data_IF_639407110253
#
_entry.id   IF_639407110253
#
_cell.length_a   1.000
_cell.length_b   1.000
_cell.length_c   1.000
_cell.angle_alpha   90.00
_cell.angle_beta   90.00
_cell.angle_gamma   90.00
#
_symmetry.space_group_name_H-M   'P 1'
#
loop_
_entity.id
_entity.type
_entity.pdbx_description
1 polymer ?
#
# COMPACT_ATOMS: atom_id res chain seq x y z
N UNK A 1 -1.88 -0.67 -6.88
CA UNK A 1 -2.42 -0.15 -5.52
C UNK A 1 -3.79 0.29 -5.39
N UNK A 2 -4.82 -0.19 -4.59
CA UNK A 2 -5.92 0.90 -4.44
C UNK A 2 -5.83 1.43 -2.88
N UNK A 3 -6.30 2.21 -2.29
CA UNK A 3 -7.50 2.47 -1.26
C UNK A 3 -8.62 2.30 -1.76
N UNK A 4 -9.28 1.03 -0.55
CA UNK A 4 -11.03 0.95 -0.78
C UNK A 4 -11.55 1.02 0.53
N UNK A 5 -12.83 1.59 0.43
CA UNK A 5 -13.28 1.98 1.75
C UNK A 5 -14.90 1.14 1.39
N UNK A 6 -15.83 1.03 2.79
CA UNK A 6 -17.50 0.62 2.91
C UNK A 6 -17.80 0.77 4.11
N UNK A 7 -19.34 1.62 3.99
CA UNK A 7 -19.99 2.32 5.09
C UNK A 7 -20.84 1.42 4.62
N UNK A 8 -21.63 0.97 5.79
CA UNK A 8 -23.03 0.69 6.13
C UNK A 8 -23.25 1.78 7.30
N UNK A 9 -24.69 2.72 7.07
CA UNK A 9 -24.85 3.42 8.21
C UNK A 9 -26.12 4.07 8.12
N UNK A 10 -26.84 4.51 8.97
CA UNK A 10 -28.50 4.67 8.72
C UNK A 10 -28.16 6.25 8.93
N UNK A 11 -27.16 6.80 9.10
CA UNK A 11 -27.16 8.46 9.03
C UNK A 11 -25.54 8.89 8.54
N UNK A 12 -25.69 9.79 7.49
CA UNK A 12 -24.82 10.40 7.07
C UNK A 12 -23.30 9.75 6.46
N UNK A 13 -23.65 8.06 5.30
CA UNK A 13 -23.36 7.16 5.11
C UNK A 13 -21.88 7.73 3.87
N UNK A 14 -22.16 8.83 3.36
CA UNK A 14 -21.66 9.26 2.11
C UNK A 14 -20.70 10.12 2.86
N UNK A 15 -21.05 11.19 3.72
CA UNK A 15 -19.75 12.00 4.81
C UNK A 15 -18.70 10.66 5.31
N UNK A 16 -19.43 10.05 6.19
CA UNK A 16 -18.58 8.38 6.75
C UNK A 16 -17.57 8.02 5.52
N UNK A 17 -17.84 7.64 4.62
CA UNK A 17 -16.98 6.90 3.18
C UNK A 17 -16.34 8.15 3.17
N UNK A 18 -16.96 9.20 2.65
CA UNK A 18 -15.61 10.77 2.20
C UNK A 18 -14.74 10.67 3.32
N UNK A 19 -14.93 10.36 4.70
CA UNK A 19 -13.64 10.82 5.28
C UNK A 19 -13.04 9.57 5.47
N UNK A 20 -13.68 8.09 5.31
CA UNK A 20 -12.52 7.32 5.09
C UNK A 20 -11.83 7.23 3.88
N UNK A 21 -12.26 7.61 3.06
CA UNK A 21 -11.34 7.85 1.38
C UNK A 21 -10.59 8.62 1.32
N UNK A 22 -10.38 9.70 2.43
CA UNK A 22 -9.56 10.22 2.53
C UNK A 22 -8.44 10.05 3.55
N UNK A 23 -8.89 9.09 4.15
CA UNK A 23 -7.51 8.61 5.06
C UNK A 23 -6.97 7.34 4.26
N UNK A 24 -7.01 6.51 2.89
CA UNK A 24 -6.70 5.90 2.43
C UNK A 24 -6.12 6.51 0.99
N UNK A 25 -6.22 7.85 1.02
CA UNK A 25 -5.65 8.52 -0.82
C UNK A 25 -4.35 8.18 -1.16
N UNK A 26 -3.40 7.97 0.24
CA UNK A 26 -2.16 7.91 -0.14
C UNK A 26 -1.82 6.40 -1.06
N UNK A 27 -2.99 5.17 -0.98
CA UNK A 27 -2.90 4.29 -2.09
C UNK A 27 -3.01 4.08 -3.23
N UNK A 28 -3.85 5.66 -3.83
CA UNK A 28 -4.36 5.87 -4.81
C UNK A 28 -4.38 7.14 -4.91
N UNK A 29 -3.92 8.15 -6.83
CA UNK A 29 -3.46 9.35 -6.37
C UNK A 29 -4.08 10.02 -8.10
N UNK A 30 -4.38 8.57 -8.94
CA UNK A 30 -4.54 8.99 -9.94
C UNK A 30 -6.28 9.26 -10.24
N UNK A 31 -7.17 8.16 -9.54
CA UNK A 31 -8.29 8.28 -9.97
C UNK A 31 -9.29 7.99 -8.59
N UNK A 32 -10.07 8.62 -7.94
CA UNK A 32 -11.35 8.43 -7.25
C UNK A 32 -12.82 8.14 -7.13
N UNK A 33 -13.27 7.72 -6.90
CA UNK A 33 -15.31 6.86 -7.25
C UNK A 33 -15.60 6.66 -5.83
N UNK A 34 -16.77 6.62 -5.60
CA UNK A 34 -17.68 6.00 -4.94
C UNK A 34 -19.01 5.48 -5.27
N UNK A 35 -19.75 4.81 -4.72
CA UNK A 35 -20.87 4.60 -5.47
C UNK A 35 -21.73 4.71 -3.99
N UNK A 36 -22.85 4.56 -4.01
CA UNK A 36 -24.00 5.13 -2.98
C UNK A 36 -25.21 4.36 -3.29
N UNK A 37 -25.58 3.59 -2.43
CA UNK A 37 -26.83 2.39 -2.81
C UNK A 37 -28.03 2.70 -1.04
N UNK A 38 -29.07 2.56 -1.48
CA UNK A 38 -30.36 2.39 -0.73
C UNK A 38 -31.34 2.78 -1.00
N UNK A 39 -33.00 1.77 -0.75
CA UNK A 39 -34.06 1.90 -1.37
C UNK A 39 -33.56 0.52 -2.38
N UNK A 40 -34.08 1.76 -3.66
CA UNK A 40 -34.38 1.05 -4.55
C UNK A 40 -33.38 1.64 -5.84
N UNK A 41 -32.05 3.04 -5.21
CA UNK A 41 -30.76 3.33 -6.36
C UNK A 41 -30.32 3.04 -5.80
N UNK A 42 -28.82 3.09 -6.91
CA UNK A 42 -27.22 2.74 -6.61
C UNK A 42 -26.81 3.82 -8.14
N UNK A 43 -26.03 4.79 -7.49
CA UNK A 43 -25.38 5.95 -8.33
C UNK A 43 -23.88 5.97 -7.80
N UNK A 44 -23.27 5.95 -8.94
CA UNK A 44 -21.84 6.08 -8.94
C UNK A 44 -21.36 7.40 -9.38
N UNK A 45 -20.16 7.88 -8.80
CA UNK A 45 -19.70 9.30 -8.94
C UNK A 45 -18.08 8.74 -9.12
N UNK A 46 -17.31 9.12 -10.03
CA UNK A 46 -16.24 9.13 -10.53
C UNK A 46 -15.29 10.08 -11.07
N UNK A 47 -13.81 10.14 -11.37
CA UNK A 47 -13.12 10.90 -11.72
C UNK A 47 -11.73 10.61 -11.73
N UNK A 48 -10.91 11.23 -12.74
CA UNK A 48 -9.63 11.31 -12.69
C UNK A 48 -8.91 12.60 -11.50
N UNK A 49 -7.93 12.07 -10.67
CA UNK A 49 -7.55 12.90 -9.48
C UNK A 49 -8.05 12.78 -8.00
N UNK A 50 -7.66 13.57 -7.39
CA UNK A 50 -7.40 13.22 -5.61
C UNK A 50 -8.73 13.11 -5.51
N UNK A 51 -9.38 12.23 -4.37
CA UNK A 51 -10.47 12.35 -3.58
C UNK A 51 -10.81 13.96 -3.68
N UNK A 52 -10.12 15.06 -2.91
CA UNK A 52 -10.45 16.28 -2.96
C UNK A 52 -10.86 16.79 -4.32
N UNK A 53 -10.80 16.47 -5.55
CA UNK A 53 -11.15 16.83 -7.10
C UNK A 53 -12.41 16.49 -7.13
N UNK A 54 -12.43 14.93 -6.66
CA UNK A 54 -13.34 14.24 -7.65
C UNK A 54 -14.70 14.19 -6.71
N UNK A 55 -14.44 14.73 -5.77
CA UNK A 55 -15.73 14.25 -4.33
C UNK A 55 -15.78 15.52 -4.09
N UNK A 56 -15.74 16.62 -4.43
CA UNK A 56 -15.95 18.11 -4.00
C UNK A 56 -17.13 18.68 -4.17
N UNK A 57 -17.68 18.44 -5.48
CA UNK A 57 -19.07 18.56 -5.73
C UNK A 57 -20.20 17.35 -4.79
N UNK A 58 -20.03 16.51 -4.98
CA UNK A 58 -20.73 15.23 -4.21
C UNK A 58 -21.80 15.89 -3.09
N UNK A 59 -21.60 16.41 -2.05
CA UNK A 59 -22.28 17.08 -1.60
C UNK A 59 -23.28 17.76 -1.47
N UNK A 60 -23.25 18.90 -3.17
CA UNK A 60 -24.60 19.30 -2.92
C UNK A 60 -25.27 18.61 -4.14
N UNK A 61 -25.34 17.58 -4.89
CA UNK A 61 -26.01 17.34 -5.67
C UNK A 61 -26.29 15.86 -5.06
N UNK A 62 -25.28 14.89 -4.36
CA UNK A 62 -25.43 13.29 -4.65
C UNK A 62 -26.08 12.70 -2.93
N UNK A 63 -26.45 13.14 -1.82
CA UNK A 63 -26.81 13.06 -0.65
C UNK A 63 -28.30 12.61 -1.38
N UNK A 64 -28.84 11.49 -0.80
CA UNK A 64 -30.08 11.17 -0.57
C UNK A 64 -30.08 10.45 0.84
N UNK A 65 -31.17 11.18 1.37
CA UNK A 65 -31.88 10.46 2.75
C UNK A 65 -31.78 9.04 3.04
N UNK A 66 -32.41 8.19 2.37
CA UNK A 66 -32.01 6.81 1.52
C UNK A 66 -30.54 6.11 1.63
N UNK A 67 -29.68 6.59 1.31
CA UNK A 67 -28.51 5.92 1.10
C UNK A 67 -27.77 5.68 2.78
N UNK A 68 -27.52 4.33 2.82
CA UNK A 68 -26.99 3.31 3.62
C UNK A 68 -25.79 2.98 3.52
N UNK A 69 -25.93 2.27 2.52
CA UNK A 69 -24.52 1.21 1.90
C UNK A 69 -23.62 2.83 0.77
N UNK A 70 -22.77 2.93 0.90
CA UNK A 70 -21.56 3.40 0.72
C UNK A 70 -20.26 2.36 0.37
N UNK A 71 -19.62 2.47 -1.04
CA UNK A 71 -18.28 2.24 -1.48
C UNK A 71 -17.43 3.14 -1.79
N UNK A 72 -16.17 3.31 -1.46
CA UNK A 72 -15.52 4.19 -2.62
C UNK A 72 -13.66 3.53 -2.76
N UNK A 73 -13.28 4.15 -4.03
CA UNK A 73 -11.93 4.16 -3.65
C UNK A 73 -11.16 5.09 -4.07
N UNK A 74 -9.87 5.37 -3.93
CA UNK A 74 -8.45 6.00 -4.35
C UNK A 74 -7.47 5.08 -5.37
N UNK A 75 -8.11 5.17 -6.58
CA UNK A 75 -6.81 4.22 -7.31
C UNK A 75 -5.52 4.79 -7.87
N UNK A 76 -4.79 3.95 -8.04
CA UNK A 76 -3.42 4.70 -8.60
C UNK A 76 -2.82 3.79 -9.83
N UNK A 77 -3.92 3.44 -10.33
CA UNK A 77 -3.97 2.68 -11.88
C UNK A 77 -3.72 3.99 -13.00
N UNK A 78 -3.94 3.60 -13.72
CA UNK A 78 -3.50 5.06 -15.07
C UNK A 78 -5.12 5.23 -15.69
N UNK A 79 -5.44 6.43 -15.23
CA UNK A 79 -6.54 6.97 -15.26
C UNK A 79 -6.93 7.01 -16.89
N UNK A 80 -6.05 7.48 -17.84
CA UNK A 80 -6.22 7.58 -18.65
C UNK A 80 -6.34 6.28 -20.24
N UNK A 81 -6.52 5.33 -19.93
CA UNK A 81 -6.21 3.85 -20.05
C UNK A 81 -7.32 2.93 -19.87
N UNK A 82 -8.10 3.22 -18.78
CA UNK A 82 -8.91 2.08 -17.86
C UNK A 82 -10.19 3.00 -17.76
N UNK A 83 -11.52 1.83 -17.55
CA UNK A 83 -12.72 2.26 -17.03
C UNK A 83 -11.84 2.65 -15.09
N UNK A 84 -13.21 3.97 -14.51
CA UNK A 84 -12.29 4.27 -13.54
C UNK A 84 -13.22 3.71 -12.21
N UNK A 85 -12.87 2.98 -11.35
CA UNK A 85 -13.50 2.50 -10.15
C UNK A 85 -14.21 3.32 -9.42
N UNK A 86 -15.33 2.40 -8.80
CA UNK A 86 -15.39 1.22 -8.91
C UNK A 86 -16.66 1.10 -9.75
N UNK A 87 -16.56 0.05 -10.27
CA UNK A 87 -17.62 -1.00 -11.91
C UNK A 87 -18.36 -1.42 -11.74
N UNK A 88 -19.54 -0.90 -12.09
CA UNK A 88 -20.83 -1.40 -11.58
C UNK A 88 -21.17 -2.29 -12.95
N UNK A 89 -21.92 -3.55 -12.25
CA UNK A 89 -23.17 -4.46 -13.35
C UNK A 89 -24.13 -4.36 -12.89
N UNK A 90 -25.06 -5.50 -13.90
CA UNK A 90 -26.60 -5.30 -13.46
C UNK A 90 -26.81 -6.77 -14.35
N UNK A 91 -27.83 -6.76 -13.47
CA UNK A 91 -28.92 -8.32 -14.21
C UNK A 91 -30.42 -7.88 -13.95
N UNK A 92 -31.37 -8.75 -14.20
CA UNK A 92 -32.68 -7.89 -14.37
C UNK A 92 -33.13 -7.97 -12.26
N UNK A 93 -32.42 -8.96 -11.83
CA UNK A 93 -32.46 -8.92 -9.93
C UNK A 93 -31.73 -8.01 -9.44
N UNK A 94 -30.02 -8.12 -9.86
CA UNK A 94 -29.21 -7.35 -8.71
C UNK A 94 -29.06 -6.09 -9.70
N UNK A 95 -28.34 -5.00 -8.87
CA UNK A 95 -27.27 -4.35 -9.58
C UNK A 95 -26.10 -4.12 -8.45
N UNK A 96 -24.87 -4.51 -8.50
CA UNK A 96 -23.47 -4.95 -8.02
C UNK A 96 -22.60 -3.91 -8.69
N UNK A 97 -22.23 -3.43 -7.22
CA UNK A 97 -20.71 -2.45 -7.56
C UNK A 97 -19.75 -2.61 -7.11
N UNK A 98 -18.54 -3.17 -7.27
CA UNK A 98 -17.35 -3.23 -6.34
C UNK A 98 -16.11 -2.15 -6.74
N UNK A 99 -15.11 -2.15 -5.69
CA UNK A 99 -13.87 -1.48 -5.74
C UNK A 99 -13.05 -2.79 -4.82
N UNK A 100 -11.76 -2.73 -5.37
CA UNK A 100 -10.82 -3.91 -5.46
C UNK A 100 -9.19 -3.13 -5.43
N UNK A 101 -8.52 -3.66 -4.21
CA UNK A 101 -7.58 -3.64 -4.02
C UNK A 101 -6.21 -4.79 -4.77
N UNK A 102 -5.87 -5.33 -5.56
CA UNK A 102 -5.29 -6.87 -5.79
C UNK A 102 -4.82 -6.85 -6.91
N UNK A 103 -4.64 -7.94 -7.40
CA UNK A 103 -3.72 -8.45 -8.33
C UNK A 103 -4.76 -9.82 -9.45
N UNK A 104 -5.17 -9.54 -10.59
CA UNK A 104 -5.74 -10.92 -11.31
C UNK A 104 -4.27 -11.57 -12.03
N UNK A 105 -3.82 -12.64 -12.40
CA UNK A 105 -3.19 -13.15 -13.28
C UNK A 105 -3.52 -13.31 -14.41
N UNK A 106 -3.18 -13.00 -15.86
CA UNK A 106 -3.55 -13.12 -16.81
C UNK A 106 -4.87 -12.18 -17.89
N UNK A 107 -5.05 -11.01 -16.86
CA UNK A 107 -6.02 -10.54 -17.19
C UNK A 107 -5.99 -9.42 -18.33
N UNK A 108 -4.89 -9.59 -18.94
CA UNK A 108 -4.49 -8.75 -20.11
C UNK A 108 -4.97 -7.48 -20.04
N UNK A 109 -5.48 -6.06 -20.87
CA UNK A 109 -5.85 -5.09 -20.86
C UNK A 109 -6.67 -4.83 -19.65
N UNK A 110 -7.68 -5.22 -19.02
CA UNK A 110 -8.77 -5.47 -18.32
C UNK A 110 -7.99 -5.11 -16.46
N UNK A 111 -9.12 -4.28 -16.06
CA UNK A 111 -8.87 -3.91 -14.86
C UNK A 111 -9.27 -4.98 -13.73
N UNK A 112 -8.45 -5.51 -12.84
CA UNK A 112 -8.71 -6.52 -12.08
C UNK A 112 -10.63 -6.04 -11.24
N UNK A 113 -11.00 -5.36 -11.43
CA UNK A 113 -12.87 -5.08 -11.21
C UNK A 113 -13.33 -6.02 -11.87
N UNK A 114 -12.94 -5.67 -13.36
CA UNK A 114 -13.94 -6.03 -14.70
C UNK A 114 -14.00 -7.71 -14.45
N UNK A 115 -12.70 -8.51 -14.18
CA UNK A 115 -12.32 -9.89 -14.36
C UNK A 115 -13.61 -10.24 -13.35
N UNK A 116 -12.99 -9.77 -11.64
CA UNK A 116 -13.86 -10.40 -10.38
C UNK A 116 -15.24 -9.95 -10.43
N UNK A 117 -15.40 -9.09 -10.73
CA UNK A 117 -17.40 -8.47 -10.85
C UNK A 117 -17.97 -8.82 -12.39
N UNK A 118 -17.23 -8.88 -13.46
CA UNK A 118 -18.10 -10.11 -14.52
C UNK A 118 -18.40 -11.53 -14.17
N UNK A 119 -17.11 -12.03 -13.32
CA UNK A 119 -17.58 -13.41 -12.64
C UNK A 119 -18.51 -13.73 -11.55
N UNK A 120 -18.61 -12.92 -10.70
CA UNK A 120 -19.54 -12.53 -10.01
C UNK A 120 -20.91 -12.46 -10.09
N UNK A 121 -20.57 -11.54 -11.34
CA UNK A 121 -22.32 -11.24 -11.84
C UNK A 121 -22.67 -12.44 -12.86
N UNK A 122 -21.44 -13.27 -13.48
CA UNK A 122 -22.49 -14.59 -14.10
C UNK A 122 -23.06 -15.77 -13.19
N UNK A 123 -22.26 -15.66 -12.68
CA UNK A 123 -23.17 -16.26 -11.35
C UNK A 123 -24.01 -15.99 -10.41
N UNK A 124 -24.09 -14.62 -9.98
CA UNK A 124 -25.54 -13.94 -9.52
C UNK A 124 -26.49 -14.14 -10.81
N UNK A 125 -26.72 -14.09 -12.17
CA UNK A 125 -27.24 -14.44 -13.32
C UNK A 125 -27.64 -16.07 -13.25
N UNK A 126 -27.08 -16.75 -13.01
CA UNK A 126 -27.30 -18.39 -12.90
C UNK A 126 -28.11 -18.48 -11.83
N UNK A 127 -28.46 -17.75 -10.75
CA UNK A 127 -29.39 -17.73 -9.60
C UNK A 127 -28.21 -18.51 -8.52
N UNK A 128 -27.28 -17.79 -8.16
CA UNK A 128 -26.60 -18.24 -6.98
C UNK A 128 -26.65 -17.14 -5.69
N UNK A 129 -26.40 -17.46 -4.67
CA UNK A 129 -26.19 -16.33 -3.75
C UNK A 129 -24.89 -15.37 -3.79
N UNK A 130 -25.05 -14.07 -3.32
CA UNK A 130 -23.66 -13.29 -3.56
C UNK A 130 -22.57 -14.30 -2.55
N UNK A 131 -22.79 -14.47 -2.13
CA UNK A 131 -21.82 -15.59 -1.01
C UNK A 131 -20.93 -16.78 -1.03
N UNK A 132 -22.02 -17.45 -2.19
CA UNK A 132 -21.53 -18.84 -3.38
C UNK A 132 -20.96 -18.24 -4.56
N UNK A 133 -20.96 -17.10 -5.11
CA UNK A 133 -20.72 -16.39 -6.11
C UNK A 133 -19.55 -16.05 -6.33
N UNK A 134 -18.97 -15.31 -5.18
CA UNK A 134 -17.72 -14.79 -4.43
C UNK A 134 -16.76 -16.05 -4.16
N UNK A 135 -17.30 -17.07 -3.45
CA UNK A 135 -16.61 -18.34 -3.23
C UNK A 135 -16.33 -18.77 -4.77
N UNK A 136 -16.73 -19.07 -5.52
CA UNK A 136 -16.47 -19.89 -6.72
C UNK A 136 -15.57 -18.98 -7.69
N UNK A 137 -15.82 -17.93 -7.71
CA UNK A 137 -14.99 -16.96 -8.43
C UNK A 137 -13.34 -16.84 -7.46
N UNK A 138 -13.33 -17.37 -6.16
CA UNK A 138 -12.51 -17.04 -5.92
C UNK A 138 -11.75 -18.68 -6.42
N UNK A 139 -11.85 -19.50 -6.25
CA UNK A 139 -12.17 -21.49 -6.86
C UNK A 139 -11.45 -20.80 -8.41
N UNK A 140 -11.94 -20.29 -8.98
CA UNK A 140 -11.30 -20.23 -10.63
C UNK A 140 -10.79 -19.38 -10.63
N UNK A 141 -9.99 -18.36 -9.39
CA UNK A 141 -8.80 -17.67 -9.50
C UNK A 141 -7.71 -17.55 -8.77
N UNK A 142 -7.09 -18.98 -8.76
CA UNK A 142 -6.28 -19.15 -7.34
C UNK A 142 -5.23 -18.66 -6.90
N UNK A 143 -4.65 -17.96 -8.52
CA UNK A 143 -3.78 -16.93 -8.70
C UNK A 143 -3.72 -15.66 -7.92
N UNK A 144 -4.92 -15.26 -8.18
CA UNK A 144 -5.32 -14.04 -7.45
C UNK A 144 -5.20 -13.94 -6.22
N UNK A 145 -4.99 -12.51 -5.71
CA UNK A 145 -5.31 -12.26 -4.49
C UNK A 145 -6.33 -10.61 -4.78
N UNK A 146 -6.91 -10.50 -3.24
CA UNK A 146 -7.94 -8.76 -3.63
C UNK A 146 -8.45 -9.08 -2.11
N UNK A 147 -8.30 -7.54 -1.94
CA UNK A 147 -9.48 -7.11 -0.85
C UNK A 147 -10.68 -6.28 -1.59
N UNK A 148 -11.99 -7.01 -1.16
CA UNK A 148 -12.53 -5.79 -2.15
C UNK A 148 -14.09 -5.83 -1.06
N UNK A 149 -14.39 -4.42 -1.88
CA UNK A 149 -15.57 -4.19 -1.07
C UNK A 149 -16.66 -3.67 -2.39
N UNK A 150 -18.02 -4.02 -2.17
CA UNK A 150 -18.90 -3.99 -3.13
C UNK A 150 -20.37 -3.55 -2.27
N UNK A 151 -20.91 -2.66 -3.10
CA UNK A 151 -22.16 -2.99 -2.53
C UNK A 151 -23.59 -3.55 -3.57
N UNK A 152 -24.34 -4.26 -3.57
CA UNK A 152 -25.31 -5.01 -4.00
C UNK A 152 -26.61 -4.90 -3.46
N UNK A 153 -27.40 -4.53 -4.71
CA UNK A 153 -29.12 -4.20 -4.50
C UNK A 153 -29.59 -5.20 -5.11
N UNK A 154 -30.35 -5.58 -4.12
CA UNK A 154 -31.56 -6.53 -4.67
C UNK A 154 -32.75 -6.02 -4.92
N UNK A 155 -33.05 -5.75 -7.06
CA UNK A 155 -34.00 -4.91 -7.38
C UNK A 155 -35.64 -5.65 -6.63
N UNK A 156 -35.52 -7.19 -6.12
CA UNK A 156 -36.86 -7.46 -5.91
C UNK A 156 -37.09 -7.35 -4.50
N UNK A 157 -36.49 -7.36 -3.53
CA UNK A 157 -36.32 -7.28 -2.27
C UNK A 157 -36.47 -5.62 -1.83
N UNK A 158 -35.67 -5.00 -3.04
CA UNK A 158 -35.53 -3.76 -2.55
C UNK A 158 -34.13 -2.99 -1.47
N UNK A 159 -33.35 -4.20 -1.51
CA UNK A 159 -32.42 -4.29 -0.34
C UNK A 159 -31.23 -4.11 -0.63
N UNK A 160 -30.46 -3.07 0.08
CA UNK A 160 -29.02 -2.75 -0.08
C UNK A 160 -28.60 -3.95 0.70
N UNK A 161 -27.08 -3.90 0.39
CA UNK A 161 -25.85 -5.14 0.93
C UNK A 161 -25.11 -4.12 1.30
N UNK A 162 -23.86 -4.01 2.13
CA UNK A 162 -22.29 -3.70 1.79
C UNK A 162 -21.85 -5.26 2.12
N UNK A 163 -20.94 -5.26 0.99
CA UNK A 163 -20.14 -6.72 0.84
C UNK A 163 -18.93 -6.33 1.61
N UNK A 164 -18.14 -7.27 2.50
CA UNK A 164 -16.75 -6.69 2.11
C UNK A 164 -15.83 -8.34 1.94
N UNK A 165 -14.60 -8.14 1.81
CA UNK A 165 -14.19 -9.87 1.02
C UNK A 165 -12.87 -9.87 0.90
N UNK A 166 -11.95 -10.77 1.66
CA UNK A 166 -10.83 -10.50 1.97
C UNK A 166 -10.12 -12.50 1.03
N UNK A 167 -9.56 -12.07 0.12
CA UNK A 167 -8.98 -13.43 -1.06
C UNK A 167 -8.70 -14.71 0.18
N UNK A 168 -7.81 -15.68 -0.13
CA UNK A 168 -7.47 -16.85 0.69
C UNK A 168 -6.50 -16.79 1.17
N UNK A 169 -5.20 -15.70 0.01
CA UNK A 169 -4.17 -15.00 0.49
C UNK A 169 -4.22 -14.21 1.52
N UNK A 170 -4.45 -13.41 1.49
CA UNK A 170 -4.82 -12.15 2.10
C UNK A 170 -3.98 -11.12 2.09
N UNK A 171 -2.85 -11.34 0.79
CA UNK A 171 -1.87 -10.47 0.36
C UNK A 171 -2.05 -9.05 0.86
N UNK A 172 -3.07 -8.02 0.68
CA UNK A 172 -3.65 -6.90 0.81
C UNK A 172 -4.08 -6.95 2.15
N UNK A 173 -4.36 -6.26 2.77
CA UNK A 173 -5.10 -5.84 4.36
C UNK A 173 -6.53 -5.12 3.89
N UNK A 174 -7.67 -5.55 4.88
CA UNK A 174 -8.79 -5.25 4.46
C UNK A 174 -9.38 -5.33 6.14
N UNK A 175 -9.58 -3.91 6.94
CA UNK A 175 -9.95 -3.44 8.54
C UNK A 175 -11.51 -2.86 8.04
N UNK A 176 -11.59 -3.72 9.23
CA UNK A 176 -13.34 -3.22 9.64
C UNK A 176 -13.19 -2.71 11.30
N UNK A 177 -14.47 -2.27 10.94
CA UNK A 177 -14.81 -1.30 12.93
C UNK A 177 -16.45 -2.01 12.77
N UNK A 178 -16.95 -1.98 13.47
CA UNK A 178 -18.46 -1.64 13.74
C UNK A 178 -19.50 -1.30 15.51
N UNK A 179 -20.48 -1.16 15.07
CA UNK A 179 -21.02 -0.40 16.31
C UNK A 179 -22.48 -1.48 16.24
N UNK A 180 -23.46 -1.20 17.14
CA UNK A 180 -25.01 -2.16 16.34
C UNK A 180 -25.43 -1.83 14.96
N UNK A 181 -25.24 -0.65 15.21
CA UNK A 181 -26.30 0.18 13.58
C UNK A 181 -25.31 0.32 12.51
N UNK A 182 -23.34 -0.09 12.80
CA UNK A 182 -23.10 0.74 11.60
C UNK A 182 -21.81 -0.04 10.86
N UNK A 183 -21.39 -0.17 9.97
CA UNK A 183 -20.11 -1.56 9.78
C UNK A 183 -19.44 -0.31 8.82
N UNK A 184 -18.11 0.38 9.23
CA UNK A 184 -17.07 0.24 8.38
C UNK A 184 -15.75 -0.52 7.77
N UNK A 185 -15.47 -0.37 6.76
CA UNK A 185 -14.76 -1.34 6.10
C UNK A 185 -13.54 -0.11 5.44
N UNK A 186 -12.22 -0.71 6.22
CA UNK A 186 -11.10 0.11 4.83
C UNK A 186 -10.17 -0.35 4.91
N UNK A 187 -9.42 -0.48 3.79
CA UNK A 187 -7.45 -1.11 3.65
C UNK A 187 -7.20 -0.87 4.43
N UNK A 188 -7.29 -0.14 5.67
CA UNK A 188 -6.10 0.21 6.68
C UNK A 188 -7.00 0.69 7.88
N UNK A 189 -6.53 0.66 9.04
CA UNK A 189 -7.44 1.09 10.25
C UNK A 189 -6.96 2.15 10.66
N UNK A 190 -6.34 3.44 9.89
CA UNK A 190 -5.69 4.63 10.24
C UNK A 190 -7.04 5.38 9.94
N UNK A 191 -7.69 5.33 8.56
CA UNK A 191 -8.94 5.86 8.66
C UNK A 191 -10.06 6.02 9.40
N UNK A 192 -10.19 4.69 10.08
CA UNK A 192 -11.11 4.27 11.31
C UNK A 192 -10.68 4.87 12.29
N UNK A 193 -9.44 4.87 12.67
CA UNK A 193 -9.17 6.02 13.94
C UNK A 193 -9.50 7.59 13.80
N UNK A 194 -9.47 7.72 12.76
CA UNK A 194 -10.26 9.07 12.25
C UNK A 194 -11.76 9.23 12.65
N UNK A 195 -12.46 8.43 12.72
CA UNK A 195 -13.82 8.04 12.81
C UNK A 195 -14.18 8.55 13.80
N UNK A 196 -13.24 7.47 14.99
CA UNK A 196 -13.56 7.19 16.45
C UNK A 196 -13.00 8.55 16.79
N UNK A 197 -12.59 9.57 16.46
CA UNK A 197 -11.83 10.51 17.04
C UNK A 197 -12.94 11.61 16.74
N UNK A 198 -13.78 11.39 15.78
CA UNK A 198 -14.37 12.35 15.30
C UNK A 198 -15.51 12.06 16.20
N UNK A 199 -16.21 11.23 17.11
CA UNK A 199 -16.93 10.38 17.53
C UNK A 199 -18.07 9.24 17.74
N UNK A 200 -17.81 8.82 16.21
CA UNK A 200 -18.05 7.51 16.05
C UNK A 200 -17.84 6.30 17.37
N UNK A 201 -19.19 6.25 17.81
CA UNK A 201 -19.07 5.14 18.82
C UNK A 201 -18.65 3.51 18.08
N UNK A 202 -17.05 3.69 17.94
CA UNK A 202 -17.00 2.35 17.87
C UNK A 202 -16.68 0.96 18.98
N UNK A 203 -17.19 -0.37 18.59
CA UNK A 203 -17.38 -1.19 19.52
C UNK A 203 -16.65 -2.44 19.55
N UNK A 204 -16.25 -2.84 18.28
CA UNK A 204 -15.65 -3.75 17.71
C UNK A 204 -14.21 -3.56 16.72
N UNK A 205 -13.45 -3.89 16.13
CA UNK A 205 -12.34 -3.79 15.13
C UNK A 205 -11.80 -4.93 15.14
N UNK A 206 -11.30 -5.11 13.83
CA UNK A 206 -10.55 -6.09 13.58
C UNK A 206 -10.11 -6.48 12.15
N UNK A 207 -8.60 -6.74 11.67
CA UNK A 207 -8.93 -7.30 10.66
C UNK A 207 -9.88 -8.33 9.85
N UNK A 208 -10.23 -8.31 8.43
CA UNK A 208 -10.93 -9.37 7.75
C UNK A 208 -10.38 -10.45 7.68
N UNK A 209 -10.13 -11.82 7.97
CA UNK A 209 -9.46 -12.84 8.14
C UNK A 209 -9.85 -13.35 6.50
N UNK A 210 -8.06 -13.85 6.14
CA UNK A 210 -8.39 -14.66 4.61
C UNK A 210 -9.05 -15.52 4.82
N UNK A 211 -10.03 -15.29 3.68
CA UNK A 211 -10.95 -16.35 3.04
C UNK A 211 -11.53 -15.93 3.33
N UNK A 212 -12.43 -14.85 4.55
CA UNK A 212 -13.57 -14.53 4.62
C UNK A 212 -14.33 -13.43 4.00
N UNK A 213 -15.46 -13.53 3.82
CA UNK A 213 -16.71 -12.39 4.02
C UNK A 213 -17.19 -11.92 4.59
N UNK A 214 -17.37 -10.46 4.92
CA UNK A 214 -18.34 -9.63 5.85
C UNK A 214 -19.41 -9.05 5.31
N UNK A 215 -20.86 -9.26 5.41
CA UNK A 215 -21.82 -8.78 4.93
C UNK A 215 -22.93 -8.13 6.14
N UNK A 216 -22.74 -6.95 5.95
CA UNK A 216 -24.15 -5.97 6.20
C UNK A 216 -25.04 -5.71 5.73
N UNK A 217 -26.31 -5.91 6.26
CA UNK A 217 -27.68 -5.58 5.64
C UNK A 217 -28.36 -4.74 7.18
N UNK A 218 -29.76 -4.69 6.60
CA UNK A 218 -31.22 -4.62 7.71
C UNK A 218 -31.14 -5.85 8.68
N UNK A 219 -31.43 -7.11 7.62
CA UNK A 219 -31.17 -8.25 8.50
C UNK A 219 -30.29 -8.29 9.59
N UNK A 220 -28.94 -7.56 9.54
CA UNK A 220 -27.89 -7.75 10.36
C UNK A 220 -26.80 -8.02 9.80
N UNK A 221 -25.36 -8.20 10.73
CA UNK A 221 -24.13 -8.56 10.20
C UNK A 221 -24.25 -9.94 10.24
N UNK A 222 -23.59 -10.80 8.91
CA UNK A 222 -23.00 -12.16 8.87
C UNK A 222 -21.51 -11.55 8.23
N UNK A 223 -21.03 -12.95 9.25
CA UNK A 223 -19.35 -13.43 8.46
C UNK A 223 -19.24 -14.70 8.43
N UNK A 224 -18.62 -15.18 7.03
CA UNK A 224 -18.62 -16.44 6.76
C UNK A 224 -17.33 -16.51 6.18
N UNK A 225 -16.63 -17.63 6.37
CA UNK A 225 -15.44 -18.00 5.75
C UNK A 225 -15.85 -18.92 4.86
N UNK A 226 -15.17 -18.18 3.42
CA UNK A 226 -15.54 -19.15 2.03
C UNK A 226 -14.38 -19.91 1.42
N UNK A 227 -13.40 -19.48 1.80
CA UNK A 227 -12.31 -20.91 1.57
C UNK A 227 -11.02 -20.66 2.77
N UNK A 228 -10.65 -21.51 3.27
CA UNK A 228 -9.57 -22.36 3.81
C UNK A 228 -8.59 -20.88 3.20
N UNK A 229 -7.83 -20.38 4.48
CA UNK A 229 -6.72 -19.61 4.56
C UNK A 229 -5.51 -19.93 3.73
N UNK A 230 -4.99 -19.20 3.12
CA UNK A 230 -3.47 -19.74 2.94
C UNK A 230 -2.92 -18.61 3.14
N UNK A 231 -2.59 -17.76 4.27
CA UNK A 231 -1.93 -16.70 4.32
C UNK A 231 -0.83 -16.36 4.24
N UNK A 232 -0.46 -15.14 3.09
CA UNK A 232 0.70 -14.46 2.70
C UNK A 232 0.14 -12.71 2.76
N UNK A 233 0.04 -12.33 3.71
CA UNK A 233 0.23 -10.90 3.47
C UNK A 233 1.52 -10.49 3.29
N UNK A 234 1.65 -9.29 2.65
CA UNK A 234 2.58 -8.87 1.44
C UNK A 234 3.64 -7.65 3.05
N UNK A 235 4.68 -8.74 3.05
CA UNK A 235 5.53 -7.71 4.12
C UNK A 235 5.95 -6.48 3.53
N UNK A 236 5.82 -5.62 2.44
CA UNK A 236 6.09 -4.24 1.82
C UNK A 236 4.83 -3.93 2.65
N UNK A 237 4.10 -4.07 3.09
CA UNK A 237 2.48 -3.46 3.67
C UNK A 237 3.21 -2.93 4.81
N UNK A 238 4.08 -3.00 5.77
CA UNK A 238 4.60 -2.30 6.69
C UNK A 238 5.79 -1.50 6.68
N UNK A 239 6.40 -1.67 5.51
CA UNK A 239 7.82 -1.27 5.09
C UNK A 239 7.04 0.13 4.22
N UNK A 240 6.26 0.23 3.43
CA UNK A 240 6.27 1.25 2.31
C UNK A 240 4.50 1.60 2.78
N UNK A 241 3.88 0.57 2.20
CA UNK A 241 2.61 1.17 1.70
C UNK A 241 1.56 1.43 2.59
N UNK A 242 1.56 0.74 3.81
CA UNK A 242 1.06 1.37 4.91
C UNK A 242 0.90 2.46 5.71
N UNK A 243 0.39 3.51 6.19
CA UNK A 243 0.50 4.39 6.73
C UNK A 243 0.79 4.34 8.06
N UNK A 244 1.90 4.92 8.91
CA UNK A 244 2.55 4.41 10.33
C UNK A 244 1.57 4.35 11.20
N UNK A 245 0.79 4.88 11.21
CA UNK A 245 -1.14 5.08 12.10
C UNK A 245 -1.32 3.81 12.32
N UNK A 246 -1.67 3.30 11.31
CA UNK A 246 -1.69 1.96 10.79
C UNK A 246 -1.78 1.23 11.51
N UNK A 247 -2.78 -0.14 11.86
CA UNK A 247 -2.64 -1.17 12.38
C UNK A 247 -3.25 -2.25 11.67
N UNK A 248 -1.91 -3.51 11.07
CA UNK A 248 -2.64 -4.58 10.34
C UNK A 248 -2.19 -5.81 10.70
N UNK A 249 -2.95 -6.97 10.96
CA UNK A 249 -2.53 -8.13 11.66
C UNK A 249 -2.21 -7.87 13.38
N UNK A 250 -2.54 -6.87 14.13
CA UNK A 250 -2.57 -6.57 15.12
C UNK A 250 -1.16 -6.11 15.28
N UNK A 251 -0.41 -5.71 14.20
CA UNK A 251 0.74 -5.20 14.21
C UNK A 251 1.18 -3.36 13.54
N UNK A 252 1.23 -2.74 14.63
CA UNK A 252 1.40 -1.28 14.00
C UNK A 252 2.64 -0.62 13.46
N UNK A 253 2.37 -0.36 12.22
CA UNK A 253 3.56 0.17 11.46
C UNK A 253 4.65 0.97 11.24
N UNK A 254 4.31 2.19 12.49
CA UNK A 254 5.59 2.81 13.20
C UNK A 254 6.32 2.01 13.95
N UNK A 255 5.73 1.26 14.97
CA UNK A 255 6.35 0.29 15.71
C UNK A 255 7.49 -0.53 14.73
N UNK A 256 6.71 -1.24 13.53
CA UNK A 256 7.43 -2.19 13.11
C UNK A 256 8.84 -1.78 12.17
N UNK A 257 8.50 -0.29 11.57
CA UNK A 257 9.41 0.82 10.74
C UNK A 257 10.70 1.25 12.13
N UNK A 258 10.40 1.12 13.32
CA UNK A 258 11.25 1.84 14.20
C UNK A 258 11.90 0.45 14.44
N UNK A 259 11.53 -0.85 14.65
CA UNK A 259 12.60 -2.20 15.09
C UNK A 259 13.60 -2.50 13.83
N UNK A 260 12.75 -1.80 12.75
CA UNK A 260 13.58 -2.35 11.27
C UNK A 260 14.99 -1.34 11.48
N UNK A 261 14.80 0.25 12.25
CA UNK A 261 15.93 0.89 11.96
C UNK A 261 17.25 0.58 13.30
N UNK A 262 16.20 -0.23 14.36
CA UNK A 262 16.99 -0.99 15.44
C UNK A 262 17.73 -1.81 14.83
N UNK A 263 16.90 -2.46 14.10
CA UNK A 263 17.95 -3.85 13.49
C UNK A 263 19.03 -3.66 12.41
N UNK A 264 18.33 -2.59 12.00
CA UNK A 264 20.19 -1.82 10.74
C UNK A 264 21.37 -1.69 11.41
N UNK A 265 21.25 -0.95 12.86
CA UNK A 265 22.32 -0.72 13.95
C UNK A 265 22.91 -2.09 14.32
N UNK A 266 22.39 -2.84 14.53
CA UNK A 266 22.62 -4.34 15.48
C UNK A 266 23.04 -5.12 14.55
N UNK A 267 22.98 -4.92 13.17
CA UNK A 267 23.41 -6.29 12.06
C UNK A 267 24.65 -5.58 11.77
N UNK A 268 24.90 -4.12 11.69
CA UNK A 268 25.89 -3.63 10.79
C UNK A 268 27.00 -3.68 11.91
N UNK A 269 26.46 -3.22 13.49
CA UNK A 269 27.07 -3.07 14.52
C UNK A 269 27.78 -1.30 14.36
N UNK A 270 26.67 -0.90 13.91
CA UNK A 270 26.95 0.86 13.92
C UNK A 270 27.54 2.00 14.94
N UNK A 271 27.34 0.85 16.18
CA UNK A 271 27.53 1.54 17.25
C UNK A 271 28.65 2.27 17.56
N UNK A 272 29.59 1.40 17.32
CA UNK A 272 31.23 1.46 16.90
C UNK A 272 31.94 2.47 16.25
N UNK A 273 31.25 2.57 14.96
CA UNK A 273 31.22 4.11 14.11
C UNK A 273 30.71 5.03 14.50
N UNK A 274 29.18 5.03 14.69
CA UNK A 274 28.56 6.51 14.78
C UNK A 274 27.79 6.89 16.46
N UNK A 275 28.12 5.88 17.38
CA UNK A 275 27.14 5.36 18.45
C UNK A 275 27.67 6.66 19.89
N UNK A 276 26.63 7.02 20.42
CA UNK A 276 26.76 7.95 21.32
C UNK A 276 26.49 9.28 21.37
N UNK A 277 26.99 10.48 22.20
CA UNK A 277 26.43 12.15 21.73
C UNK A 277 27.63 12.72 21.20
N UNK A 278 27.25 12.45 19.91
CA UNK A 278 28.23 12.54 18.68
C UNK A 278 28.06 14.26 18.54
N UNK A 279 28.11 15.32 17.91
CA UNK A 279 27.39 16.34 17.15
C UNK A 279 28.16 16.23 15.77
N UNK A 280 29.09 15.56 15.56
CA UNK A 280 29.73 15.59 13.72
C UNK A 280 28.28 14.48 12.63
N UNK A 281 27.80 13.62 13.25
CA UNK A 281 27.07 12.55 13.36
C UNK A 281 25.19 12.78 13.14
N UNK A 282 24.47 12.80 11.98
CA UNK A 282 22.86 13.44 11.92
C UNK A 282 22.23 12.00 11.53
N UNK A 283 21.32 11.90 12.18
CA UNK A 283 20.44 10.37 10.90
C UNK A 283 19.22 11.36 10.34
N UNK A 284 18.87 11.52 9.40
CA UNK A 284 17.96 11.99 8.60
C UNK A 284 17.01 10.90 7.64
N UNK A 285 15.93 11.26 7.74
CA UNK A 285 14.68 10.52 7.01
C UNK A 285 14.85 10.98 5.53
N UNK A 286 14.44 10.01 4.52
CA UNK A 286 13.58 10.47 3.28
C UNK A 286 12.29 10.59 3.62
N UNK A 287 11.42 11.60 4.06
CA UNK A 287 10.31 11.96 3.77
C UNK A 287 9.25 11.23 2.63
N UNK A 288 8.34 10.52 3.19
CA UNK A 288 7.25 9.96 4.67
C UNK A 288 7.76 8.97 5.06
N UNK A 289 8.49 8.03 4.53
CA UNK A 289 8.43 6.28 4.03
C UNK A 289 9.86 6.45 5.33
N UNK A 290 11.04 7.10 5.61
CA UNK A 290 12.25 6.94 6.41
C UNK A 290 11.83 7.62 7.56
N UNK A 291 10.86 8.44 7.78
CA UNK A 291 10.49 8.90 9.38
C UNK A 291 10.85 7.98 10.70
N UNK A 292 10.05 7.04 10.51
CA UNK A 292 9.69 5.87 11.51
C UNK A 292 11.22 5.09 11.76
N UNK A 293 11.95 4.67 10.50
CA UNK A 293 12.74 4.10 10.58
C UNK A 293 14.01 5.09 11.50
N UNK A 294 14.27 6.44 11.05
CA UNK A 294 15.09 7.68 11.59
C UNK A 294 14.86 7.06 12.70
N UNK A 295 13.97 7.32 13.52
CA UNK A 295 13.47 6.88 14.77
C UNK A 295 14.15 6.16 15.50
N UNK A 296 14.17 4.86 14.96
CA UNK A 296 14.62 3.49 15.65
C UNK A 296 16.35 3.37 15.56
N UNK A 297 16.65 3.86 14.27
CA UNK A 297 18.10 4.20 14.33
C UNK A 297 18.92 4.92 15.12
N UNK A 298 18.02 6.53 15.42
CA UNK A 298 18.89 7.07 16.01
C UNK A 298 18.48 7.08 17.34
N UNK A 299 17.72 6.03 18.18
CA UNK A 299 17.76 5.60 19.19
C UNK A 299 18.72 4.67 19.60
N UNK A 300 18.61 3.69 18.44
CA UNK A 300 19.63 2.56 18.89
C UNK A 300 21.09 3.47 19.13
N UNK A 301 21.89 4.37 18.06
CA UNK A 301 22.96 5.01 18.02
C UNK A 301 23.30 5.86 19.59
N UNK A 302 22.07 6.13 19.85
CA UNK A 302 22.06 7.18 20.91
C UNK A 302 23.14 8.58 19.95
N UNK A 303 22.12 8.67 19.12
CA UNK A 303 22.46 10.24 18.17
C UNK A 303 21.47 10.94 17.77
N UNK A 304 21.26 12.37 17.23
CA UNK A 304 20.50 13.13 17.00
C UNK A 304 19.86 12.62 15.86
N UNK A 305 18.23 12.17 15.34
CA UNK A 305 17.57 12.62 14.89
C UNK A 305 17.25 13.64 14.04
N UNK A 306 16.67 14.15 12.87
CA UNK A 306 16.75 15.53 12.67
C UNK A 306 16.17 15.50 11.05
N UNK A 307 15.64 16.74 10.38
CA UNK A 307 15.46 17.04 9.55
C UNK A 307 16.08 17.46 8.68
N UNK A 308 16.88 16.53 7.83
CA UNK A 308 17.45 17.08 6.49
C UNK A 308 17.14 16.97 4.94
N UNK A 309 16.19 16.80 4.92
CA UNK A 309 15.29 17.23 3.44
C UNK A 309 14.19 16.79 3.62
N UNK A 310 13.37 17.97 2.91
CA UNK A 310 11.79 18.35 2.92
C UNK A 310 11.12 17.70 1.57
N UNK A 311 10.44 17.21 1.71
CA UNK A 311 9.59 16.78 0.28
C UNK A 311 8.57 18.20 0.29
N UNK A 312 8.54 18.20 -1.17
CA UNK A 312 7.62 19.69 -1.52
C UNK A 312 6.04 19.09 -1.76
N UNK A 313 5.16 19.01 -0.78
CA UNK A 313 4.02 18.70 -0.72
C UNK A 313 3.29 19.13 -1.72
N UNK A 314 3.45 19.96 -2.63
CA UNK A 314 2.38 20.66 -4.07
C UNK A 314 3.51 20.18 -5.12
N UNK A 315 4.25 19.55 -5.28
CA UNK A 315 4.47 18.59 -6.04
C UNK A 315 3.80 17.38 -6.36
N UNK A 316 3.33 17.00 -7.47
CA UNK A 316 2.76 15.77 -7.81
C UNK A 316 3.07 14.51 -7.74
N UNK A 317 2.98 13.06 -8.86
CA UNK A 317 4.06 12.13 -8.94
C UNK A 317 4.55 12.62 -10.66
N UNK A 318 6.44 12.95 -10.10
CA UNK A 318 6.76 13.54 -11.16
C UNK A 318 7.12 12.23 -12.39
N UNK A 319 7.09 11.03 -12.32
CA UNK A 319 7.00 10.02 -13.56
C UNK A 319 5.74 10.23 -14.61
N UNK A 320 5.04 11.36 -14.38
CA UNK A 320 3.60 11.00 -15.10
C UNK A 320 3.96 12.70 -15.99
N UNK A 321 5.44 13.01 -16.16
CA UNK A 321 5.70 14.37 -16.77
C UNK A 321 6.41 13.90 -18.18
N UNK A 322 6.16 13.44 -19.00
CA UNK A 322 6.33 12.46 -20.35
C UNK A 322 8.10 13.41 -20.67
N UNK A 323 8.38 14.73 -20.79
CA UNK A 323 8.70 15.45 -20.88
C UNK A 323 10.50 15.01 -20.10
N UNK A 324 11.58 14.13 -20.13
CA UNK A 324 12.68 14.08 -19.52
C UNK A 324 13.54 14.83 -19.31
N UNK A 325 13.28 15.72 -19.44
CA UNK A 325 14.47 17.34 -18.86
C UNK A 325 13.19 17.65 -17.64
N UNK A 326 12.15 18.01 -17.62
CA UNK A 326 11.05 18.34 -16.59
C UNK A 326 11.03 16.91 -15.92
N UNK A 327 11.06 15.95 -15.80
CA UNK A 327 10.45 15.09 -15.22
C UNK A 327 12.35 15.08 -13.41
N UNK A 328 13.44 15.33 -14.54
CA UNK A 328 14.43 15.56 -14.07
C UNK A 328 14.46 16.10 -13.05
N UNK A 329 13.88 17.99 -13.93
CA UNK A 329 13.36 19.14 -12.51
C UNK A 329 12.93 19.10 -11.69
N UNK A 330 11.84 18.90 -12.34
CA UNK A 330 10.73 17.73 -10.90
C UNK A 330 10.93 17.20 -9.67
N UNK A 331 11.92 16.38 -9.90
CA UNK A 331 12.71 15.32 -9.32
C UNK A 331 13.62 15.83 -8.34
N UNK A 332 14.53 16.69 -8.77
CA UNK A 332 15.18 17.71 -7.98
C UNK A 332 14.60 18.78 -6.82
N UNK A 333 13.72 19.30 -8.01
CA UNK A 333 12.59 19.84 -7.08
C UNK A 333 11.71 19.60 -5.90
N UNK A 334 11.60 18.17 -5.56
CA UNK A 334 10.67 17.45 -5.16
C UNK A 334 11.29 17.18 -4.04
N UNK A 335 12.73 16.87 -3.37
CA UNK A 335 13.40 16.96 -2.26
C UNK A 335 14.28 18.39 -2.21
N UNK A 336 14.10 19.12 -1.17
CA UNK A 336 14.58 20.43 -0.53
C UNK A 336 15.95 20.04 0.48
N UNK A 337 16.92 20.22 0.48
CA UNK A 337 18.09 20.20 1.82
C UNK A 337 17.78 20.79 2.69
N UNK A 338 17.56 20.75 3.87
CA UNK A 338 18.22 21.83 4.95
C UNK A 338 19.69 21.85 5.58
N UNK A 339 20.31 22.72 4.89
CA UNK A 339 21.73 22.65 5.27
C UNK A 339 22.65 22.74 6.13
N UNK A 340 21.75 23.42 7.22
CA UNK A 340 21.76 24.08 8.89
C UNK A 340 22.18 22.84 9.35
N UNK A 341 21.21 21.59 8.97
CA UNK A 341 21.20 20.69 9.90
C UNK A 341 22.01 19.55 9.37
N UNK A 342 22.94 19.70 8.22
CA UNK A 342 23.42 18.28 7.57
C UNK A 342 25.21 19.14 7.18
N UNK A 343 25.77 20.25 7.10
CA UNK A 343 26.93 21.22 6.64
C UNK A 343 27.70 20.78 8.07
N UNK A 344 29.06 20.19 7.56
CA UNK A 344 29.80 19.63 8.39
C UNK A 344 29.66 18.80 9.31
N UNK A 345 28.49 17.71 8.50
CA UNK A 345 28.19 16.70 9.26
C UNK A 345 28.26 15.37 8.57
N UNK A 346 28.63 14.09 9.80
CA UNK A 346 28.82 12.67 8.24
C UNK A 346 26.90 12.30 9.02
N UNK A 347 26.14 12.51 7.45
CA UNK A 347 24.87 12.14 7.61
C UNK A 347 24.71 10.64 6.82
N UNK A 348 23.95 10.42 7.67
CA UNK A 348 23.09 8.83 8.01
C UNK A 348 21.53 8.86 7.65
N UNK A 349 21.33 8.81 6.16
CA UNK A 349 20.14 8.43 5.37
C UNK A 349 19.56 7.20 5.73
N UNK A 350 17.99 7.25 6.24
CA UNK A 350 17.25 6.50 5.92
C UNK A 350 15.81 6.00 5.38
N UNK A 351 15.41 5.26 4.39
CA UNK A 351 14.90 5.36 3.66
C UNK A 351 13.91 3.86 3.99
N UNK A 352 12.94 3.53 3.05
CA UNK A 352 12.39 2.08 3.22
C UNK A 352 13.12 1.15 2.27
N UNK A 353 13.18 1.46 1.00
CA UNK A 353 14.06 0.77 -0.12
C UNK A 353 14.79 1.72 -0.99
N UNK A 354 15.61 0.62 -1.92
CA UNK A 354 16.19 1.20 -2.69
C UNK A 354 15.40 0.10 -3.84
N UNK A 355 15.11 0.71 -5.08
CA UNK A 355 14.64 0.02 -6.06
C UNK A 355 15.54 0.27 -7.68
N UNK A 356 15.60 1.61 -7.94
CA UNK A 356 16.76 2.00 -9.16
C UNK A 356 17.54 2.74 -8.18
N UNK A 357 18.02 3.08 -7.34
CA UNK A 357 19.03 4.28 -6.43
C UNK A 357 18.74 5.67 -7.08
N UNK A 358 18.12 6.09 -7.99
CA UNK A 358 17.88 7.55 -8.92
C UNK A 358 17.25 8.59 -7.42
N UNK A 359 16.46 8.17 -6.72
CA UNK A 359 16.51 9.59 -5.57
C UNK A 359 17.35 9.35 -5.11
N UNK A 360 17.78 8.14 -4.37
CA UNK A 360 18.81 7.98 -3.14
C UNK A 360 19.99 9.05 -4.16
N UNK A 361 20.45 8.29 -4.90
CA UNK A 361 21.70 9.02 -5.97
C UNK A 361 21.56 10.92 -5.58
N UNK A 362 20.07 11.33 -6.13
CA UNK A 362 20.12 12.92 -6.13
C UNK A 362 19.80 13.20 -4.76
N UNK A 363 19.28 12.75 -3.86
CA UNK A 363 19.34 13.12 -2.99
C UNK A 363 20.66 13.41 -2.21
N UNK A 364 21.56 12.10 -1.97
CA UNK A 364 22.87 12.17 -1.55
C UNK A 364 24.07 13.47 -2.06
N UNK A 365 23.49 13.31 -3.59
CA UNK A 365 24.61 14.35 -4.33
C UNK A 365 24.22 16.01 -3.85
N UNK A 366 22.69 16.07 -3.27
CA UNK A 366 22.76 17.08 -2.94
C UNK A 366 23.01 17.65 -1.37
N UNK A 367 23.14 16.28 -0.77
CA UNK A 367 23.34 16.76 0.83
C UNK A 367 25.31 16.99 0.87
N UNK A 368 25.96 16.66 -0.41
CA UNK A 368 27.65 16.65 -0.94
C UNK A 368 27.35 18.23 -0.87
N UNK A 369 26.76 18.68 -1.90
CA UNK A 369 26.94 20.00 -2.41
C UNK A 369 26.56 21.25 -1.00
N UNK A 370 25.81 20.89 -0.46
CA UNK A 370 25.61 21.84 0.49
C UNK A 370 26.59 21.58 1.63
N UNK A 371 27.49 20.51 1.75
CA UNK A 371 28.28 20.42 2.40
C UNK A 371 28.49 19.61 3.62
N UNK A 372 27.55 18.40 3.45
CA UNK A 372 28.03 17.33 4.66
C UNK A 372 29.28 16.30 3.92
N UNK A 373 30.01 16.00 5.15
CA UNK A 373 30.75 15.68 4.87
C UNK A 373 30.90 13.91 3.76
N UNK A 374 30.27 13.12 4.47
CA UNK A 374 29.85 12.01 3.99
C UNK A 374 28.38 11.89 4.07
N UNK A 375 28.20 10.36 3.16
CA UNK A 375 26.87 10.36 3.39
C UNK A 375 26.39 8.83 3.41
N UNK A 376 26.11 7.99 4.61
CA UNK A 376 25.45 6.61 4.44
C UNK A 376 24.01 6.59 4.50
N UNK A 377 23.34 5.47 3.73
CA UNK A 377 22.30 4.95 3.31
C UNK A 377 22.02 3.63 4.13
N UNK A 378 20.99 3.67 4.98
CA UNK A 378 20.24 2.78 5.50
C UNK A 378 18.97 2.31 5.12
N UNK A 379 18.63 1.21 4.40
CA UNK A 379 17.54 0.38 3.57
C UNK A 379 16.77 -0.24 4.64
N UNK A 380 15.61 -0.15 5.33
CA UNK A 380 14.97 -0.90 6.09
C UNK A 380 14.52 -1.99 5.70
N UNK A 381 14.49 -2.39 4.46
CA UNK A 381 13.78 -3.32 3.57
C UNK A 381 15.13 -4.04 3.09
N UNK A 382 15.30 -5.31 3.05
CA UNK A 382 15.67 -6.39 2.41
C UNK A 382 16.15 -5.97 0.84
N UNK A 383 17.69 -6.53 0.51
CA UNK A 383 17.73 -6.32 -0.84
C UNK A 383 16.34 -6.43 -1.82
N UNK A 384 16.16 -5.69 -3.25
CA UNK A 384 14.67 -6.02 -4.08
C UNK A 384 15.45 -7.03 -4.61
N UNK A 385 14.95 -8.51 -5.50
CA UNK A 385 15.39 -8.73 -6.76
C UNK A 385 14.76 -9.46 -7.60
N UNK A 386 13.49 -9.46 -7.21
CA UNK A 386 12.37 -9.50 -8.01
C UNK A 386 11.15 -8.87 -8.19
N UNK A 387 10.95 -8.42 -9.27
CA UNK A 387 9.83 -7.20 -9.56
C UNK A 387 8.55 -8.25 -8.93
N UNK A 388 7.94 -7.31 -8.44
CA UNK A 388 6.60 -8.05 -7.78
C UNK A 388 5.44 -8.54 -8.92
N UNK A 389 4.77 -9.83 -8.98
CA UNK A 389 3.97 -10.41 -9.63
C UNK A 389 3.07 -9.38 -9.54
N UNK A 390 2.59 -8.54 -8.98
CA UNK A 390 1.64 -7.53 -9.25
C UNK A 390 1.75 -6.58 -10.14
N UNK A 391 3.00 -6.05 -10.49
CA UNK A 391 3.17 -4.79 -11.12
C UNK A 391 3.94 -5.52 -12.88
N UNK A 392 3.91 -4.69 -13.55
CA UNK A 392 5.08 -4.82 -14.71
C UNK A 392 6.24 -4.72 -14.50
N UNK A 393 7.04 -5.83 -14.95
CA UNK A 393 8.62 -6.34 -14.78
C UNK A 393 9.36 -4.75 -14.62
N UNK A 394 9.59 -4.43 -13.35
CA UNK A 394 10.74 -3.15 -13.39
C UNK A 394 12.46 -4.06 -13.59
N UNK A 395 12.74 -3.56 -14.88
CA UNK A 395 13.94 -4.64 -15.61
C UNK A 395 15.01 -4.07 -15.10
N UNK A 396 15.05 -3.10 -13.80
CA UNK A 396 16.39 -2.46 -13.26
C UNK A 396 16.20 -1.84 -11.80
N UNK A 397 15.79 -3.37 -11.38
CA UNK A 397 16.33 -3.49 -9.50
C UNK A 397 17.92 -3.41 -9.49
N UNK A 398 18.30 -2.62 -8.68
CA UNK A 398 19.43 -2.21 -8.11
C UNK A 398 20.46 -3.10 -7.35
N UNK A 399 19.76 -4.27 -6.55
CA UNK A 399 19.99 -5.30 -6.04
C UNK A 399 20.31 -6.70 -7.14
N UNK A 400 19.12 -6.97 -8.09
CA UNK A 400 18.96 -7.85 -8.68
C UNK A 400 19.92 -8.43 -8.83
N UNK A 401 21.19 -7.66 -9.60
CA UNK A 401 22.24 -8.44 -10.31
C UNK A 401 23.16 -9.20 -9.06
N UNK A 402 23.07 -8.81 -8.17
CA UNK A 402 24.10 -9.49 -6.48
C UNK A 402 23.20 -10.07 -5.76
N UNK A 403 21.98 -10.58 -6.25
CA UNK A 403 21.50 -12.10 -5.68
C UNK A 403 22.83 -13.31 -5.58
N UNK A 404 22.64 -13.98 -4.12
CA UNK A 404 23.56 -14.75 -3.61
C UNK A 404 24.90 -14.19 -3.23
N UNK A 405 25.17 -12.92 -2.97
CA UNK A 405 26.25 -12.27 -2.36
C UNK A 405 25.87 -12.01 -1.03
N UNK A 406 26.71 -11.37 -0.20
CA UNK A 406 26.68 -11.39 1.67
C UNK A 406 25.90 -9.97 1.54
N UNK A 407 24.98 -9.39 2.33
CA UNK A 407 24.41 -8.06 2.62
C UNK A 407 25.33 -6.91 2.14
N UNK A 408 26.67 -7.24 3.18
CA UNK A 408 27.80 -6.70 2.78
C UNK A 408 28.71 -5.90 1.94
N UNK A 409 28.36 -7.21 0.81
CA UNK A 409 28.57 -7.64 -0.51
C UNK A 409 28.12 -5.99 -1.50
N UNK A 410 26.56 -7.08 -1.37
CA UNK A 410 25.40 -6.08 -2.25
C UNK A 410 25.70 -4.86 -1.60
N UNK A 411 25.55 -4.17 -0.15
CA UNK A 411 25.56 -3.12 -0.04
C UNK A 411 26.69 -2.34 -0.84
N UNK A 412 27.78 -2.95 -0.58
CA UNK A 412 29.48 -2.53 -1.41
C UNK A 412 29.26 -2.23 -3.09
N UNK A 413 28.38 -3.33 -3.65
CA UNK A 413 28.45 -2.84 -5.19
C UNK A 413 27.10 -2.10 -4.92
N UNK A 414 26.28 -1.77 -4.69
CA UNK A 414 25.39 -0.70 -5.04
C UNK A 414 25.60 0.80 -4.77
N UNK A 415 26.39 1.11 -3.15
CA UNK A 415 26.57 2.08 -3.17
C UNK A 415 27.79 2.17 -4.55
N UNK A 416 28.65 1.65 -4.93
CA UNK A 416 29.86 1.62 -6.30
C UNK A 416 28.77 2.38 -7.31
N UNK A 417 27.39 2.19 -7.70
CA UNK A 417 26.49 2.57 -8.74
C UNK A 417 26.23 4.00 -8.32
N UNK A 418 26.15 4.36 -6.92
CA UNK A 418 25.73 5.55 -6.31
C UNK A 418 26.87 6.64 -5.84
N UNK A 419 27.62 7.24 -6.58
CA UNK A 419 28.78 7.21 -6.60
C UNK A 419 29.00 8.75 -5.01
N UNK A 420 27.77 9.33 -4.72
CA UNK A 420 27.50 10.43 -4.03
C UNK A 420 27.37 9.68 -2.19
N UNK A 421 27.30 8.19 -2.37
CA UNK A 421 26.67 7.58 -1.34
C UNK A 421 28.25 6.72 -1.16
N UNK A 422 28.47 6.78 0.50
CA UNK A 422 29.71 6.00 0.73
C UNK A 422 29.01 4.80 1.16
N UNK A 423 28.36 4.38 1.74
CA UNK A 423 28.05 2.95 2.05
C UNK A 423 26.80 2.90 2.44
N UNK A 424 26.20 1.61 1.86
CA UNK A 424 24.67 1.22 1.50
C UNK A 424 24.52 -0.34 2.73
N UNK A 425 23.49 -0.13 3.18
CA UNK A 425 23.42 -1.15 4.37
C UNK A 425 21.75 -1.41 4.12
N UNK A 426 21.83 -2.78 4.39
CA UNK A 426 20.00 -3.39 4.27
C UNK A 426 19.86 -4.17 5.27
N UNK A 427 18.43 -4.69 5.58
CA UNK A 427 18.05 -5.58 6.80
C UNK A 427 18.14 -6.45 5.53
N UNK A 428 18.53 -7.67 6.49
CA UNK A 428 17.90 -9.17 5.77
C UNK A 428 16.63 -9.40 6.05
N UNK A 429 16.47 -10.63 5.17
CA UNK A 429 14.90 -10.81 5.05
C UNK A 429 14.33 -11.63 6.76
N UNK A 430 15.15 -11.88 7.33
CA UNK A 430 15.02 -12.25 8.61
C UNK A 430 14.53 -11.43 9.63
N UNK A 431 15.52 -10.07 9.18
CA UNK A 431 15.29 -8.83 9.89
C UNK A 431 13.95 -8.02 9.64
N UNK A 432 13.82 -8.50 8.37
CA UNK A 432 12.11 -7.96 7.97
C UNK A 432 10.95 -8.47 9.03
N UNK A 433 11.41 -9.96 8.61
CA UNK A 433 9.88 -10.89 9.62
C UNK A 433 10.03 -10.51 11.10
N UNK A 434 11.37 -10.64 11.67
CA UNK A 434 11.39 -10.69 13.04
C UNK A 434 11.07 -9.31 13.29
N UNK A 435 11.26 -8.15 12.54
CA UNK A 435 10.55 -6.83 12.88
C UNK A 435 8.93 -6.68 12.55
N UNK A 436 8.34 -7.44 11.79
CA UNK A 436 7.31 -7.17 11.60
C UNK A 436 6.32 -8.40 13.07
N UNK A 437 7.12 -9.22 13.00
CA UNK A 437 6.67 -10.50 14.10
C UNK A 437 5.47 -10.97 14.02
N UNK A 438 5.67 -11.50 12.90
CA UNK A 438 4.44 -12.51 12.39
C UNK A 438 5.29 -13.83 11.69
N UNK A 439 4.37 -14.81 12.17
CA UNK A 439 5.09 -16.19 11.49
C UNK A 439 5.84 -15.82 9.83
N UNK A 440 7.04 -16.70 9.36
CA UNK A 440 7.41 -16.41 7.93
C UNK A 440 6.13 -16.67 7.12
N UNK A 441 5.50 -17.92 7.49
CA UNK A 441 4.52 -18.73 6.43
C UNK A 441 3.35 -17.85 6.34
N UNK A 442 2.97 -16.33 6.82
CA UNK A 442 1.99 -16.12 6.88
C UNK A 442 2.21 -15.06 6.19
N UNK A 443 3.70 -14.62 5.66
CA UNK A 443 4.29 -13.37 4.48
C UNK A 443 4.43 -13.81 3.79
N UNK A 444 3.91 -12.68 3.10
CA UNK A 444 4.62 -12.77 1.14
C UNK A 444 5.98 -11.89 1.20
N UNK A 445 6.94 -12.55 0.89
CA UNK A 445 8.44 -11.64 0.72
C UNK A 445 9.07 -12.11 -0.47
N UNK A 446 8.04 -12.48 -1.68
CA UNK A 446 8.43 -12.83 -3.14
C UNK A 446 9.75 -11.71 -3.46
N UNK A 447 9.30 -10.50 -2.85
CA UNK A 447 9.98 -9.73 -3.81
C UNK A 447 11.82 -9.73 -3.50
N UNK A 448 12.15 -10.21 -1.99
CA UNK A 448 13.66 -10.25 -1.49
C UNK A 448 14.06 -12.07 -1.62
N UNK A 449 12.71 -12.81 -1.62
CA UNK A 449 13.22 -14.40 -1.33
C UNK A 449 12.83 -15.34 -2.74
N UNK A 450 12.63 -14.31 -3.77
CA UNK A 450 11.95 -15.63 -5.18
C UNK A 450 11.04 -16.51 -4.70
N UNK A 451 10.48 -16.32 -3.11
CA UNK A 451 9.46 -17.95 -3.20
C UNK A 451 8.18 -17.04 -3.40
N UNK A 452 7.22 -17.36 -4.62
CA UNK A 452 5.95 -16.93 -4.91
C UNK A 452 4.51 -17.80 -3.94
N UNK A 453 4.23 -17.43 -2.91
CA UNK A 453 3.25 -17.82 -2.20
C UNK A 453 2.15 -18.24 -2.76
N UNK A 454 1.45 -17.46 -3.56
CA UNK A 454 0.47 -18.11 -5.05
C UNK A 454 0.34 -19.28 -5.72
N UNK A 455 1.88 -19.85 -5.85
CA UNK A 455 1.94 -20.79 -6.46
C UNK A 455 3.03 -21.98 -6.00
N UNK A 456 3.15 -21.52 -4.68
CA UNK A 456 4.99 -22.55 -4.24
C UNK A 456 5.39 -22.50 -5.31
N UNK A 457 5.89 -21.97 -6.10
CA UNK A 457 7.18 -21.94 -6.90
C UNK A 457 8.29 -21.05 -6.45
N UNK A 458 9.40 -21.01 -6.98
CA UNK A 458 10.79 -20.25 -6.88
C UNK A 458 10.40 -19.37 -7.91
N UNK A 459 10.75 -18.51 -8.31
CA UNK A 459 11.12 -17.37 -9.13
C UNK A 459 12.19 -17.99 -9.98
N UNK A 460 11.97 -17.92 -11.68
CA UNK A 460 13.04 -18.54 -12.35
C UNK A 460 14.46 -17.82 -11.94
N UNK A 461 15.94 -18.87 -11.71
CA UNK A 461 17.19 -17.68 -11.97
C UNK A 461 16.90 -16.75 -12.85
N UNK A 462 17.52 -15.48 -12.47
CA UNK A 462 17.77 -14.33 -13.52
C UNK A 462 18.82 -14.64 -14.17
N UNK A 463 18.61 -15.45 -15.26
CA UNK A 463 20.57 -15.59 -15.89
C UNK A 463 21.03 -14.42 -16.43
N UNK A 464 21.82 -13.78 -16.24
CA UNK A 464 22.30 -12.41 -17.10
C UNK A 464 22.58 -12.98 -18.63
N UNK A 465 21.77 -12.60 -19.38
CA UNK A 465 22.30 -12.48 -21.13
C UNK A 465 22.78 -11.09 -20.76
N UNK A 466 23.97 -10.84 -21.33
CA UNK A 466 24.83 -10.25 -21.85
C UNK A 466 24.13 -9.09 -22.67
N UNK A 467 23.87 -8.04 -21.75
CA UNK A 467 23.29 -6.73 -22.57
C UNK A 467 25.29 -6.12 -23.03
N UNK A 468 25.19 -6.29 -23.98
CA UNK A 468 26.44 -4.81 -24.17
C UNK A 468 25.81 -3.72 -24.56
N UNK A 469 26.15 -2.80 -24.45
CA UNK A 469 25.51 -1.58 -24.55
C UNK A 469 25.13 -0.89 -25.45
N UNK A 470 24.46 -0.98 -25.94
CA UNK A 470 24.11 -0.33 -27.62
C UNK A 470 23.16 0.45 -27.15
N UNK A 471 23.54 1.74 -27.82
CA UNK A 471 23.14 3.20 -27.92
C UNK A 471 21.85 3.70 -26.78
#
# INVERSE_FOLDING_TARGET
MQGVVGVYSGDNAIQKALNNLYGVQHRGQESAGMTAAGGNSMRTWKGKGLVSNVCRDLFRSFMHPDDYVVIGCASGENADKIALPPLEYESDRFKFSLALDGHVQNRGSRLNEEVVGSLIMEKLRGGTGIEVAIRETMRELPNAYFSMVAALLDKDERRSELVAVRDAHGVRPLYLAMNEDELFVASESAPIDVMESMGQGIEQRQDIAPGSLVRRSDEGLTERKLVEPQHAHCAFEWVYFGRPDSVMEGRNVHSVRKRLGQALVETHSLRAAYGGPRKDVVVIPIPDSGRSVCVGVAEALGVTADEGVIKNAYLGRTYIIDDPEFRRIASDLKHNTIRDTVRGKKVIITDDSIVRGTVSESVAKNLIKVGAEEVDYLVSYAPIYYPCFSDPPDKHLAAAPYEGCSLAEIGELVAHSLPSIKEVRYNSPENVIDAIGLPRERLCTYCITGENPLVKTRAPEITMHDSSPED
#
